data_IF_119219054257
#
_entry.id   IF_119219054257
#
_cell.length_a   1.000
_cell.length_b   1.000
_cell.length_c   1.000
_cell.angle_alpha   90.00
_cell.angle_beta   90.00
_cell.angle_gamma   90.00
#
_symmetry.space_group_name_H-M   'P 1'
#
loop_
_entity.id
_entity.type
_entity.pdbx_description
1 polymer ?
#
# COMPACT_ATOMS: atom_id res chain seq x y z
N UNK A 1 20.18 -52.33 -57.92
CA UNK A 1 19.28 -51.14 -58.80
C UNK A 1 18.45 -50.82 -57.23
N UNK A 2 17.98 -50.08 -57.26
CA UNK A 2 18.00 -48.24 -57.51
C UNK A 2 18.24 -47.50 -55.83
N UNK A 3 18.87 -46.26 -56.56
CA UNK A 3 19.70 -45.25 -55.19
C UNK A 3 18.29 -44.70 -55.06
N UNK A 4 18.38 -43.99 -54.05
CA UNK A 4 17.27 -42.76 -53.48
C UNK A 4 18.27 -41.88 -52.75
N UNK A 5 18.97 -40.63 -53.06
CA UNK A 5 19.25 -39.89 -52.45
C UNK A 5 18.27 -38.80 -51.87
N UNK A 6 18.30 -38.29 -50.86
CA UNK A 6 17.73 -37.53 -50.02
C UNK A 6 18.82 -36.54 -49.31
N UNK A 7 18.78 -35.53 -49.54
CA UNK A 7 20.11 -34.48 -48.89
C UNK A 7 19.09 -33.59 -48.05
N UNK A 8 19.24 -34.20 -46.51
CA UNK A 8 18.64 -32.87 -45.70
C UNK A 8 19.59 -32.15 -45.32
N UNK A 9 19.60 -31.03 -45.69
CA UNK A 9 20.84 -29.86 -44.87
C UNK A 9 19.46 -29.51 -43.93
N UNK A 10 19.41 -29.54 -42.50
CA UNK A 10 19.00 -28.94 -41.54
C UNK A 10 20.05 -27.97 -40.87
N UNK A 11 20.58 -26.60 -41.36
CA UNK A 11 20.83 -25.65 -40.50
C UNK A 11 20.22 -24.80 -39.30
N UNK A 12 20.25 -25.44 -38.15
CA UNK A 12 19.57 -24.45 -36.89
C UNK A 12 20.87 -23.65 -36.40
N UNK A 13 20.90 -22.53 -36.38
CA UNK A 13 21.66 -21.61 -36.18
C UNK A 13 21.82 -21.67 -34.30
N UNK A 14 23.18 -21.69 -33.88
CA UNK A 14 23.37 -21.62 -32.35
C UNK A 14 23.13 -20.15 -32.09
N UNK A 15 22.06 -20.22 -31.78
CA UNK A 15 22.23 -18.44 -31.07
C UNK A 15 22.32 -19.02 -29.20
N UNK A 16 23.77 -18.25 -29.63
CA UNK A 16 24.40 -18.14 -27.96
C UNK A 16 23.83 -16.96 -27.38
N UNK A 17 22.84 -17.15 -26.65
CA UNK A 17 22.01 -15.94 -25.69
C UNK A 17 23.44 -15.90 -24.61
N UNK A 18 24.50 -15.07 -24.51
CA UNK A 18 25.15 -14.17 -23.86
C UNK A 18 23.91 -13.10 -23.50
N UNK A 19 23.38 -13.53 -22.37
CA UNK A 19 22.57 -12.74 -21.39
C UNK A 19 23.62 -13.19 -20.15
N UNK A 20 24.62 -12.19 -20.07
CA UNK A 20 24.37 -11.07 -19.73
C UNK A 20 23.88 -10.68 -18.09
N UNK A 21 23.80 -10.90 -16.92
CA UNK A 21 23.38 -10.84 -15.69
C UNK A 21 23.00 -9.22 -15.57
N UNK A 22 22.15 -9.31 -14.87
CA UNK A 22 21.82 -8.06 -14.43
C UNK A 22 21.36 -8.02 -12.71
N UNK A 23 22.17 -8.33 -11.81
CA UNK A 23 21.90 -8.29 -10.72
C UNK A 23 21.48 -6.71 -10.66
N UNK A 24 20.38 -6.15 -10.76
CA UNK A 24 20.11 -5.47 -10.18
C UNK A 24 19.42 -5.36 -8.33
N UNK A 25 19.94 -5.46 -7.63
CA UNK A 25 19.58 -4.31 -6.71
C UNK A 25 18.88 -3.36 -6.47
N UNK A 26 17.84 -3.56 -7.05
CA UNK A 26 16.96 -2.17 -6.86
C UNK A 26 16.03 -2.76 -5.61
N UNK A 27 16.63 -1.97 -5.03
CA UNK A 27 16.59 -1.51 -3.56
C UNK A 27 15.32 -0.55 -4.17
N UNK A 28 13.87 -0.55 -4.31
CA UNK A 28 13.02 0.57 -4.70
C UNK A 28 11.87 -0.11 -3.73
N UNK A 29 12.32 1.53 -2.82
CA UNK A 29 11.15 1.66 -2.10
C UNK A 29 9.98 2.30 -2.56
N UNK A 30 9.85 1.85 -3.09
CA UNK A 30 8.45 1.68 -4.30
C UNK A 30 6.83 2.51 -3.07
N UNK A 31 6.91 3.93 -3.30
CA UNK A 31 5.77 4.59 -2.16
C UNK A 31 4.57 3.95 -3.21
N UNK A 32 3.33 3.56 -1.83
CA UNK A 32 2.75 2.93 -2.35
C UNK A 32 1.68 3.68 -1.26
N UNK A 33 0.53 4.07 -2.29
CA UNK A 33 -0.97 5.01 -2.70
C UNK A 33 -1.49 4.40 -1.88
N UNK A 34 -1.89 4.51 -0.58
CA UNK A 34 -3.42 3.91 -0.20
C UNK A 34 -4.18 5.35 0.25
N UNK A 35 -5.50 5.03 0.60
CA UNK A 35 -6.99 6.07 0.72
C UNK A 35 -7.18 5.32 2.22
N UNK A 36 -7.71 6.69 3.10
CA UNK A 36 -8.24 6.44 4.37
C UNK A 36 -9.19 6.91 3.92
N UNK A 37 -11.06 6.06 3.98
CA UNK A 37 -12.34 6.61 3.44
C UNK A 37 -13.01 5.86 4.59
N UNK A 38 -14.27 6.38 5.19
CA UNK A 38 -15.17 6.08 5.64
C UNK A 38 -16.54 5.19 4.88
N UNK A 39 -17.25 4.64 5.75
CA UNK A 39 -18.66 3.57 5.89
C UNK A 39 -19.07 3.53 4.87
N UNK A 40 -19.06 4.67 3.95
CA UNK A 40 -19.91 5.10 2.42
C UNK A 40 -18.49 5.17 1.15
N UNK A 41 -17.34 4.85 1.85
CA UNK A 41 -16.21 4.82 0.67
C UNK A 41 -15.88 6.20 0.19
N UNK A 42 -16.05 6.82 1.05
CA UNK A 42 -15.49 8.43 0.44
C UNK A 42 -14.28 9.16 1.40
N UNK A 43 -13.56 9.77 0.64
CA UNK A 43 -11.67 9.78 1.39
C UNK A 43 -11.84 10.76 1.90
N UNK A 44 -11.43 10.61 3.17
CA UNK A 44 -11.07 11.12 4.20
C UNK A 44 -9.84 12.34 4.46
N UNK A 45 -10.48 13.62 3.73
CA UNK A 45 -9.24 14.54 3.26
C UNK A 45 -8.68 15.30 4.63
N UNK A 46 -7.22 15.86 4.43
CA UNK A 46 -6.83 16.52 5.45
C UNK A 46 -6.25 16.06 6.85
N UNK A 47 -6.41 14.78 6.77
CA UNK A 47 -5.63 14.00 8.10
C UNK A 47 -4.21 14.51 7.81
N UNK A 48 -3.50 14.81 9.03
CA UNK A 48 -2.38 15.09 8.97
C UNK A 48 -1.49 13.19 9.34
N UNK A 49 -0.62 13.09 8.41
CA UNK A 49 0.48 12.06 8.63
C UNK A 49 1.72 12.36 8.45
N UNK A 50 2.30 10.93 9.00
CA UNK A 50 4.27 10.82 9.38
C UNK A 50 4.82 9.65 8.83
N UNK A 51 5.17 9.49 7.87
CA UNK A 51 6.03 8.25 7.74
C UNK A 51 7.37 8.25 7.62
N UNK A 52 7.79 7.30 8.65
CA UNK A 52 9.46 7.21 8.73
C UNK A 52 9.98 8.81 9.32
N UNK A 53 9.16 9.56 10.32
CA UNK A 53 10.33 10.90 10.37
C UNK A 53 9.85 11.92 9.24
N UNK A 54 9.92 11.59 8.10
CA UNK A 54 9.46 12.54 7.43
C UNK A 54 8.71 13.64 7.42
N UNK A 55 8.09 14.69 6.62
CA UNK A 55 7.97 15.54 6.82
C UNK A 55 6.49 15.56 6.93
N UNK A 56 5.57 16.28 7.97
CA UNK A 56 4.17 16.05 8.05
C UNK A 56 3.14 16.47 7.10
N UNK A 57 2.88 15.95 6.04
CA UNK A 57 1.88 15.79 5.12
C UNK A 57 0.53 15.78 5.38
N UNK A 58 -0.83 15.60 4.65
CA UNK A 58 -2.28 15.96 4.50
C UNK A 58 -2.87 14.74 3.97
N UNK A 59 -3.63 13.91 4.20
CA UNK A 59 -4.35 12.74 2.80
C UNK A 59 -5.19 14.14 1.85
N UNK A 60 -5.19 13.90 0.61
CA UNK A 60 -5.47 14.03 -0.90
C UNK A 60 -6.91 14.64 -0.44
N UNK A 61 -7.77 15.07 -1.43
CA UNK A 61 -9.14 15.08 -1.43
C UNK A 61 -9.86 13.79 -2.16
N UNK A 62 -9.22 12.80 -1.90
CA UNK A 62 -9.60 11.31 -1.91
C UNK A 62 -9.08 10.33 -0.90
N UNK A 63 -8.97 11.46 0.33
CA UNK A 63 -8.19 10.78 1.25
C UNK A 63 -6.80 10.14 1.19
N UNK A 64 -6.02 10.10 0.24
CA UNK A 64 -4.94 9.41 -0.90
C UNK A 64 -3.75 9.92 -0.05
N UNK A 65 -3.04 8.82 1.04
CA UNK A 65 -1.86 9.27 1.64
C UNK A 65 -0.72 8.26 1.41
N UNK A 66 0.66 8.34 1.22
CA UNK A 66 1.90 7.41 0.43
C UNK A 66 2.47 7.20 1.80
N UNK A 67 2.77 5.35 1.57
CA UNK A 67 2.94 4.61 3.02
C UNK A 67 4.51 4.31 1.99
N UNK A 68 5.44 4.15 2.79
CA UNK A 68 6.44 3.24 2.19
C UNK A 68 6.72 1.84 2.99
N UNK A 69 7.30 0.78 2.19
CA UNK A 69 7.28 -0.28 2.60
C UNK A 69 8.22 -0.48 3.38
N UNK A 70 8.13 -1.10 5.13
CA UNK A 70 9.14 -1.34 6.31
C UNK A 70 8.86 0.27 6.87
N UNK A 71 8.45 1.16 6.97
CA UNK A 71 8.20 2.26 7.71
C UNK A 71 6.87 2.33 8.23
N UNK A 72 7.04 3.05 9.61
CA UNK A 72 5.95 3.42 10.07
C UNK A 72 5.43 4.23 9.90
N UNK A 73 4.02 4.82 9.66
CA UNK A 73 3.42 5.63 9.13
C UNK A 73 2.09 5.93 9.92
N UNK A 74 2.37 7.04 11.14
CA UNK A 74 1.11 7.29 11.81
C UNK A 74 0.40 8.49 10.93
N UNK A 75 -1.09 8.15 11.25
CA UNK A 75 -2.40 8.87 10.69
C UNK A 75 -2.64 10.07 12.14
N UNK A 76 -3.01 11.35 12.42
CA UNK A 76 -3.17 11.96 13.31
C UNK A 76 -5.16 12.34 12.87
N UNK A 77 -5.78 11.45 13.68
CA UNK A 77 -7.02 11.23 13.61
C UNK A 77 -7.92 12.40 14.18
N UNK A 78 -8.29 13.47 14.21
CA UNK A 78 -8.75 14.67 15.12
C UNK A 78 -10.39 14.42 14.94
N UNK A 79 -11.21 14.74 15.90
CA UNK A 79 -12.20 14.97 15.88
C UNK A 79 -12.96 15.89 15.07
N UNK A 80 -12.73 17.03 14.44
CA UNK A 80 -12.79 18.09 13.28
C UNK A 80 -12.68 17.15 11.73
N UNK A 81 -11.76 16.69 11.80
CA UNK A 81 -11.46 16.07 10.60
C UNK A 81 -12.20 14.89 9.86
N UNK A 82 -12.40 13.79 11.20
CA UNK A 82 -13.30 12.75 11.41
C UNK A 82 -14.70 12.96 11.89
N UNK A 83 -15.70 13.46 11.44
CA UNK A 83 -16.16 13.96 11.45
C UNK A 83 -17.31 13.13 13.05
N UNK A 84 -18.04 13.60 13.80
CA UNK A 84 -18.08 12.68 15.21
C UNK A 84 -19.58 11.72 14.27
N UNK A 85 -19.56 11.46 12.94
CA UNK A 85 -20.71 10.53 12.69
C UNK A 85 -19.72 9.62 11.64
N UNK A 86 -18.45 9.53 11.62
CA UNK A 86 -17.77 8.78 10.85
C UNK A 86 -16.89 7.86 12.71
N UNK A 87 -17.93 6.64 12.40
CA UNK A 87 -17.17 5.77 13.48
C UNK A 87 -16.45 4.60 12.85
N UNK A 88 -16.57 4.23 11.55
CA UNK A 88 -15.76 3.55 11.01
C UNK A 88 -15.05 4.09 9.81
N UNK A 89 -13.56 4.11 9.68
CA UNK A 89 -12.58 4.28 9.24
C UNK A 89 -11.92 2.98 8.32
N UNK A 90 -11.36 3.08 7.23
CA UNK A 90 -10.82 1.97 6.19
C UNK A 90 -9.65 2.41 5.74
N UNK A 91 -9.08 1.42 5.15
CA UNK A 91 -7.68 1.45 4.41
C UNK A 91 -7.59 1.02 3.32
N UNK A 92 -7.94 1.39 2.01
CA UNK A 92 -8.07 1.17 0.87
C UNK A 92 -6.63 0.96 0.13
N UNK A 93 -6.84 0.44 -1.01
CA UNK A 93 -5.57 0.73 -2.47
C UNK A 93 -6.46 1.33 -3.17
N UNK A 94 -5.83 1.92 -4.64
CA UNK A 94 -6.05 2.99 -5.45
C UNK A 94 -7.26 1.93 -6.42
N UNK A 95 -7.86 0.76 -5.72
CA UNK A 95 -8.72 0.01 -6.22
C UNK A 95 -9.92 0.09 -5.95
N UNK A 96 -10.01 0.96 -4.57
CA UNK A 96 -11.24 1.02 -3.49
C UNK A 96 -10.68 -0.76 -3.13
N UNK A 97 -10.03 -1.43 -2.86
CA UNK A 97 -10.40 -2.97 -1.71
C UNK A 97 -9.43 -2.34 -0.72
N UNK A 98 -9.86 -2.82 0.27
CA UNK A 98 -9.64 -2.65 1.63
C UNK A 98 -8.56 -3.70 1.94
N UNK A 99 -6.98 -3.43 2.14
CA UNK A 99 -6.00 -3.35 3.01
C UNK A 99 -5.79 -4.00 4.22
N UNK A 100 -6.47 -5.76 4.08
CA UNK A 100 -5.91 -6.45 5.16
C UNK A 100 -4.54 -6.66 6.09
N UNK A 101 -4.43 -7.07 7.28
CA UNK A 101 -2.97 -7.43 7.68
C UNK A 101 -2.47 -6.08 8.43
N UNK A 102 -2.40 -4.93 7.97
CA UNK A 102 -1.73 -4.03 8.56
C UNK A 102 -1.96 -3.40 10.24
N UNK A 103 -0.63 -4.03 10.74
CA UNK A 103 -0.70 -4.10 12.50
C UNK A 103 -0.63 -2.57 12.58
N UNK A 104 -1.51 -1.78 13.38
CA UNK A 104 -1.74 -0.72 13.98
C UNK A 104 -1.78 -0.25 15.63
N UNK A 105 -1.50 0.62 15.95
CA UNK A 105 -1.36 0.76 17.38
C UNK A 105 -1.67 2.54 17.81
N UNK A 106 -2.81 2.48 18.27
CA UNK A 106 -3.18 4.13 18.41
C UNK A 106 -3.17 4.30 19.69
N UNK A 107 -2.83 5.71 20.01
CA UNK A 107 -2.24 6.66 21.25
C UNK A 107 -3.58 6.50 22.20
N UNK A 108 -4.68 6.25 21.99
CA UNK A 108 -5.88 6.02 22.97
C UNK A 108 -5.76 4.76 23.45
N UNK A 109 -4.79 3.72 22.96
CA UNK A 109 -4.82 2.44 23.58
C UNK A 109 -5.37 1.55 23.03
N UNK A 110 -5.67 1.21 21.01
CA UNK A 110 -6.59 0.66 20.64
C UNK A 110 -5.32 0.22 19.28
N UNK A 111 -5.35 -1.31 19.74
CA UNK A 111 -4.29 -1.91 18.62
C UNK A 111 -4.84 -2.77 18.09
N UNK A 112 -4.28 -3.13 16.47
CA UNK A 112 -4.90 -4.45 16.44
C UNK A 112 -4.13 -4.53 14.71
N UNK A 113 -4.97 -5.26 14.07
CA UNK A 113 -4.70 -5.57 12.61
C UNK A 113 -6.04 -4.67 11.66
N UNK A 114 -5.53 -4.31 10.47
CA UNK A 114 -7.08 -3.96 9.42
C UNK A 114 -7.42 -5.34 8.94
N UNK A 115 -9.02 -5.35 9.35
CA UNK A 115 -9.72 -6.65 8.75
C UNK A 115 -9.48 -6.58 7.30
N UNK A 116 -10.74 -7.39 7.06
CA UNK A 116 -10.75 -8.20 5.53
C UNK A 116 -10.63 -7.23 4.76
N UNK A 117 -11.62 -5.94 5.20
CA UNK A 117 -12.30 -5.36 4.09
C UNK A 117 -11.33 -4.11 4.47
N UNK A 118 -9.86 -3.69 5.41
CA UNK A 118 -9.22 -2.54 5.27
C UNK A 118 -9.71 -1.94 6.91
N UNK A 119 -10.89 -2.26 7.73
CA UNK A 119 -11.45 -1.43 8.86
C UNK A 119 -10.27 -1.45 9.58
N UNK A 120 -9.64 -0.55 10.13
CA UNK A 120 -9.33 -0.08 11.99
C UNK A 120 -9.94 0.10 12.86
N UNK A 121 -10.18 -0.26 14.22
CA UNK A 121 -10.94 0.68 15.76
C UNK A 121 -10.00 1.66 15.68
N UNK A 122 -10.26 2.57 15.89
CA UNK A 122 -9.96 4.09 17.13
C UNK A 122 -10.64 4.93 17.43
N UNK A 123 -9.91 5.54 18.52
CA UNK A 123 -10.89 6.13 19.55
C UNK A 123 -11.03 7.76 18.76
N UNK A 124 -12.63 7.77 18.30
CA UNK A 124 -13.04 9.34 18.12
C UNK A 124 -13.59 9.71 19.32
N UNK A 125 -13.04 9.54 20.46
CA UNK A 125 -13.99 10.14 21.81
C UNK A 125 -13.16 11.28 22.36
N UNK A 126 -13.44 12.46 22.26
CA UNK A 126 -12.11 13.33 22.76
C UNK A 126 -11.25 14.28 22.14
N UNK A 127 -9.90 13.80 22.24
CA UNK A 127 -8.63 14.44 21.81
C UNK A 127 -8.27 13.63 20.76
N UNK A 128 -7.16 14.32 20.02
CA UNK A 128 -6.96 13.79 18.54
C UNK A 128 -6.13 12.17 18.75
N UNK A 129 -6.49 10.84 18.14
CA UNK A 129 -5.69 10.20 18.37
C UNK A 129 -5.01 9.97 17.08
N UNK A 130 -3.75 9.17 17.63
CA UNK A 130 -2.64 8.89 16.86
C UNK A 130 -2.22 7.60 16.07
N UNK A 131 -2.98 7.35 15.47
CA UNK A 131 -2.48 5.33 14.96
C UNK A 131 -1.23 5.28 13.94
N UNK A 132 -0.67 4.78 14.35
CA UNK A 132 0.72 4.53 13.72
C UNK A 132 0.36 2.86 13.41
N UNK A 133 0.91 3.07 11.51
CA UNK A 133 0.54 1.74 10.96
C UNK A 133 1.95 1.05 10.69
N UNK A 134 1.71 -0.13 10.29
CA UNK A 134 2.98 -1.24 10.13
C UNK A 134 2.78 -1.97 8.97
N UNK A 135 3.43 -1.72 7.63
CA UNK A 135 3.23 -3.14 6.58
C UNK A 135 4.12 -3.91 7.02
#
# INVERSE_FOLDING_TARGET
MKKFIFLSITIFAVLALNGCGSSSDDYYNDEIKYHVVDQDGYGVADIRYTCDGNSVELTDGSGGFYFYPNDDCTLQLELRIVDSTVDDLYIEDDGGAGISGIKYECTSGTFGRTESNGHFEFDNVGEADYCTFQL
#
